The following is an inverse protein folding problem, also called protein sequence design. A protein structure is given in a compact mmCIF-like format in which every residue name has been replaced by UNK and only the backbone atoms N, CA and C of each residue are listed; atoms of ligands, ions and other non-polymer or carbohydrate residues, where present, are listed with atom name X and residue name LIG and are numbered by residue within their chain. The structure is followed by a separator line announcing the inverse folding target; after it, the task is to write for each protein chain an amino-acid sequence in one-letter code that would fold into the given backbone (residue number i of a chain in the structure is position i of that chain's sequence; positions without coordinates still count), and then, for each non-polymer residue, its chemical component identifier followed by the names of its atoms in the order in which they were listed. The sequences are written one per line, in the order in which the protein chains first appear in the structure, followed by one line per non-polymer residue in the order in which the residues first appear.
data_IF_808593662373
#
_entry.id   IF_808593662373
#
_cell.length_a   1.000
_cell.length_b   1.000
_cell.length_c   1.000
_cell.angle_alpha   90.00
_cell.angle_beta   90.00
_cell.angle_gamma   90.00
#
_symmetry.space_group_name_H-M   'P 1'
#
loop_
_entity.id
_entity.type
_entity.pdbx_description
1 polymer ?
#
# COMPACT_ATOMS: atom_id res chain seq x y z
N UNK A 1 12.52 7.47 -23.13
CA UNK A 1 12.53 8.20 -21.87
C UNK A 1 13.09 8.25 -21.15
N UNK A 2 13.66 9.04 -19.83
CA UNK A 2 14.32 9.10 -19.10
C UNK A 2 13.72 7.42 -17.77
N UNK A 3 14.58 6.75 -17.18
CA UNK A 3 14.07 5.46 -16.53
C UNK A 3 13.34 5.54 -15.51
N UNK A 4 13.76 6.91 -15.00
CA UNK A 4 12.71 7.14 -13.50
C UNK A 4 11.40 7.50 -14.48
N UNK A 5 11.01 8.30 -15.54
CA UNK A 5 9.78 8.28 -16.05
C UNK A 5 8.82 6.76 -16.44
N UNK A 6 9.74 6.09 -16.52
CA UNK A 6 9.25 4.80 -17.16
C UNK A 6 8.78 3.86 -16.01
N UNK A 7 9.54 4.02 -14.64
CA UNK A 7 9.14 3.99 -13.67
C UNK A 7 7.88 4.27 -12.84
N UNK A 8 7.83 5.75 -13.22
CA UNK A 8 6.26 6.52 -12.16
C UNK A 8 5.25 6.03 -13.40
N UNK A 9 5.36 5.89 -14.38
CA UNK A 9 4.55 5.10 -15.26
C UNK A 9 4.07 3.45 -14.71
N UNK A 10 4.96 2.48 -14.74
CA UNK A 10 4.36 1.50 -14.53
C UNK A 10 3.97 1.64 -12.78
N UNK A 11 5.00 2.74 -12.53
CA UNK A 11 4.25 2.45 -10.33
C UNK A 11 2.70 2.68 -10.70
N UNK A 12 2.52 3.78 -10.77
CA UNK A 12 0.71 3.98 -11.77
C UNK A 12 -0.50 2.94 -12.01
N UNK A 13 0.45 2.48 -13.43
CA UNK A 13 -0.44 1.37 -13.50
C UNK A 13 -0.08 0.05 -12.79
N UNK A 14 0.31 -0.13 -12.18
CA UNK A 14 0.33 -1.45 -11.21
C UNK A 14 -0.48 -1.42 -10.42
N UNK A 15 -0.50 0.55 -9.44
CA UNK A 15 -1.32 0.63 -8.40
C UNK A 15 -2.27 0.68 -8.74
N UNK A 16 -2.99 1.51 -10.07
CA UNK A 16 -4.05 1.33 -10.66
C UNK A 16 -4.87 0.27 -10.53
N UNK A 17 -4.26 -0.88 -11.24
CA UNK A 17 -4.94 -2.47 -11.47
C UNK A 17 -4.80 -3.05 -10.23
N UNK A 18 -4.14 -2.83 -8.97
CA UNK A 18 -3.93 -3.29 -7.51
C UNK A 18 -5.39 -2.96 -7.26
N UNK A 19 -5.81 -1.53 -7.42
CA UNK A 19 -6.91 -0.83 -6.69
C UNK A 19 -8.18 -1.67 -7.11
N UNK A 20 -8.04 -1.62 -8.71
CA UNK A 20 -9.57 -2.62 -9.29
C UNK A 20 -9.61 -3.78 -9.23
N UNK A 21 -8.27 -4.88 -8.76
CA UNK A 21 -8.03 -6.15 -8.19
C UNK A 21 -8.60 -6.05 -7.15
N UNK A 22 -8.32 -5.18 -6.27
CA UNK A 22 -9.19 -5.37 -4.75
C UNK A 22 -10.58 -4.79 -4.61
N UNK A 23 -11.15 -4.33 -5.33
CA UNK A 23 -12.29 -3.90 -5.20
C UNK A 23 -13.28 -4.91 -6.07
N UNK A 24 -12.40 -5.64 -7.07
CA UNK A 24 -13.34 -6.80 -7.99
C UNK A 24 -13.22 -8.20 -6.75
N UNK A 25 -12.07 -8.45 -5.44
CA UNK A 25 -11.93 -10.08 -5.02
C UNK A 25 -12.82 -9.17 -3.62
N UNK A 26 -12.90 -7.96 -3.01
CA UNK A 26 -13.64 -7.67 -1.77
C UNK A 26 -15.58 -7.65 -2.11
N UNK A 27 -15.59 -6.72 -3.43
CA UNK A 27 -16.96 -6.79 -3.66
C UNK A 27 -18.16 -7.85 -4.85
N UNK A 28 -17.00 -8.20 -5.51
CA UNK A 28 -17.32 -9.52 -6.32
C UNK A 28 -18.35 -11.07 -6.00
N UNK A 29 -18.68 -10.50 -4.55
CA UNK A 29 -19.03 -11.64 -4.10
C UNK A 29 -18.36 -12.84 -2.88
N UNK A 30 -19.29 -13.92 -2.41
CA UNK A 30 -18.79 -14.91 -1.55
C UNK A 30 -17.52 -15.39 -1.77
N UNK A 31 -17.20 -16.15 -3.07
CA UNK A 31 -16.57 -16.75 -3.75
C UNK A 31 -15.91 -16.09 -5.01
N UNK A 32 -15.55 -15.28 -4.76
CA UNK A 32 -14.93 -14.31 -6.11
C UNK A 32 -13.62 -14.04 -5.98
N UNK A 33 -12.96 -14.75 -7.35
CA UNK A 33 -10.98 -14.83 -7.34
C UNK A 33 -10.79 -13.80 -8.34
N UNK A 34 -10.14 -12.62 -8.22
CA UNK A 34 -9.84 -11.54 -8.96
C UNK A 34 -8.39 -12.08 -9.47
N UNK A 35 -7.80 -12.41 -10.09
CA UNK A 35 -6.41 -13.23 -10.70
C UNK A 35 -5.55 -13.83 -9.49
N UNK A 36 -6.52 -14.94 -9.13
CA UNK A 36 -5.97 -15.81 -8.33
C UNK A 36 -5.95 -15.31 -6.93
N UNK A 37 -6.32 -14.02 -6.70
CA UNK A 37 -6.48 -13.35 -5.47
C UNK A 37 -7.94 -13.70 -4.83
N UNK A 38 -7.99 -14.29 -3.60
CA UNK A 38 -9.53 -14.33 -2.81
C UNK A 38 -9.60 -13.50 -1.82
N UNK A 39 -10.79 -12.77 -1.55
CA UNK A 39 -11.61 -12.08 -0.81
C UNK A 39 -10.64 -12.26 -0.03
N UNK A 40 -10.62 -13.89 1.12
CA UNK A 40 -9.57 -13.72 3.02
C UNK A 40 -8.30 -12.78 2.33
N UNK A 41 -7.57 -13.35 0.70
CA UNK A 41 -6.49 -12.60 0.46
C UNK A 41 -6.59 -11.30 0.50
N UNK A 42 -7.10 -10.79 -0.12
CA UNK A 42 -7.36 -9.28 -0.07
C UNK A 42 -7.24 -8.53 1.51
N UNK A 43 -8.02 -8.97 1.98
CA UNK A 43 -8.77 -8.67 3.40
C UNK A 43 -7.91 -8.63 4.31
N UNK A 44 -6.73 -9.80 4.45
CA UNK A 44 -5.67 -10.17 5.19
C UNK A 44 -4.57 -9.31 4.41
N UNK A 45 -4.33 -9.18 3.21
CA UNK A 45 -3.12 -8.26 2.88
C UNK A 45 -3.63 -6.77 3.03
N UNK A 46 -4.87 -6.24 3.61
CA UNK A 46 -4.99 -4.72 3.64
C UNK A 46 -4.32 -4.60 5.37
N UNK A 47 -5.30 -5.48 5.99
CA UNK A 47 -5.10 -5.13 7.53
C UNK A 47 -3.23 -5.41 7.60
N UNK A 48 -2.50 -6.28 7.02
CA UNK A 48 -1.22 -5.69 6.96
C UNK A 48 -0.45 -4.48 7.19
N UNK A 49 -1.27 -4.43 5.93
CA UNK A 49 -0.82 -2.66 5.01
C UNK A 49 -1.32 -1.28 5.55
N UNK A 50 -2.11 -1.62 6.70
CA UNK A 50 -3.00 -0.29 7.46
C UNK A 50 -1.89 -0.89 8.95
N UNK A 51 -1.40 -1.81 9.41
CA UNK A 51 -0.56 -1.49 10.72
C UNK A 51 0.82 -1.24 9.76
N UNK A 52 1.08 -1.18 8.59
CA UNK A 52 2.65 -0.93 8.04
C UNK A 52 2.49 0.61 8.29
N UNK A 53 1.23 1.06 7.61
CA UNK A 53 1.04 2.63 7.40
C UNK A 53 0.68 3.43 9.14
N UNK A 54 0.10 2.24 9.58
CA UNK A 54 0.12 3.34 11.31
C UNK A 54 1.64 3.33 12.06
N UNK A 55 2.12 2.30 12.01
CA UNK A 55 3.90 2.08 12.23
C UNK A 55 4.65 3.01 11.38
N UNK A 56 4.80 3.14 10.15
CA UNK A 56 5.52 4.25 9.20
C UNK A 56 5.25 5.72 9.62
N UNK A 57 4.10 6.16 9.76
CA UNK A 57 3.43 7.66 10.42
C UNK A 57 3.76 7.37 11.65
N UNK A 58 3.71 6.91 12.57
CA UNK A 58 4.43 6.85 13.95
C UNK A 58 5.99 7.10 14.02
N UNK A 59 6.83 5.77 13.33
CA UNK A 59 8.21 6.61 13.13
C UNK A 59 8.38 7.54 12.40
N UNK A 60 7.64 8.44 11.52
CA UNK A 60 8.06 9.23 10.51
C UNK A 60 7.64 10.77 12.09
N UNK A 61 6.51 10.50 12.45
CA UNK A 61 6.22 11.46 13.96
C UNK A 61 7.16 11.49 14.51
N UNK A 62 8.07 10.84 15.35
CA UNK A 62 8.92 10.38 16.07
C UNK A 62 9.99 11.11 15.28
N UNK A 63 10.76 10.48 13.90
CA UNK A 63 11.69 11.58 13.37
C UNK A 63 12.07 12.55 13.36
N UNK A 64 10.66 13.35 12.96
CA UNK A 64 10.20 15.06 13.56
C UNK A 64 10.61 15.40 14.77
N UNK A 65 9.91 14.65 15.79
CA UNK A 65 10.29 15.43 16.97
C UNK A 65 11.73 15.20 17.18
N UNK A 66 12.39 14.17 17.45
CA UNK A 66 14.00 14.15 17.98
C UNK A 66 14.60 14.95 16.36
N UNK A 67 14.35 15.64 15.35
CA UNK A 67 14.67 16.49 14.87
C UNK A 67 14.91 17.85 15.21
N UNK A 68 13.29 18.50 16.11
CA UNK A 68 12.80 19.31 16.68
C UNK A 68 13.70 19.88 17.98
N UNK A 69 13.91 18.57 18.70
CA UNK A 69 14.59 18.51 19.98
C UNK A 69 16.37 18.46 20.19
N UNK A 70 16.95 18.51 18.54
CA UNK A 70 18.02 18.22 18.12
C UNK A 70 19.00 17.09 18.92
N UNK A 71 17.80 16.02 19.22
CA UNK A 71 18.40 15.01 19.21
C UNK A 71 18.53 14.12 18.29
N UNK A 72 18.64 14.59 17.14
CA UNK A 72 18.97 13.74 15.88
C UNK A 72 20.34 13.31 15.77
N UNK A 73 21.03 12.63 15.73
CA UNK A 73 22.25 11.73 15.25
C UNK A 73 22.50 11.65 13.67
#
# INVERSE_FOLDING_TARGET
MKLSKIMHIISVIVGFVGAVSFLGAVFGGADNVVFGITKLDALICSAILVLFAIWGQIGAIHHMMLEKRGEVL
#
